data_IF_215767649157
#
_entry.id   IF_215767649157
#
_cell.length_a   1.000
_cell.length_b   1.000
_cell.length_c   1.000
_cell.angle_alpha   90.00
_cell.angle_beta   90.00
_cell.angle_gamma   90.00
#
_symmetry.space_group_name_H-M   'P 1'
#
loop_
_entity.id
_entity.type
_entity.pdbx_description
1 polymer ?
#
# COMPACT_ATOMS: atom_id res chain seq x y z
N UNK A 1 -4.26 5.83 16.27
CA UNK A 1 -4.05 4.46 15.40
C UNK A 1 -5.36 3.94 15.15
N UNK A 2 -6.53 3.98 14.36
CA UNK A 2 -7.75 3.13 14.19
C UNK A 2 -7.79 3.60 12.61
N UNK A 3 -8.01 4.61 12.48
CA UNK A 3 -8.35 4.91 10.80
C UNK A 3 -7.09 5.00 10.26
N UNK A 4 -6.39 5.65 10.03
CA UNK A 4 -5.42 6.07 9.73
C UNK A 4 -4.19 4.84 9.60
N UNK A 5 -4.37 3.79 10.42
CA UNK A 5 -3.26 2.79 10.00
C UNK A 5 -2.91 2.49 8.75
N UNK A 6 -3.81 2.37 7.73
CA UNK A 6 -4.00 2.09 6.04
C UNK A 6 -3.27 3.18 5.41
N UNK A 7 -3.30 4.15 6.43
CA UNK A 7 -2.24 5.63 5.36
C UNK A 7 -0.89 5.03 5.74
N UNK A 8 -0.31 4.77 6.79
CA UNK A 8 0.84 4.74 6.98
C UNK A 8 1.16 3.63 6.93
N UNK A 9 0.82 2.38 6.58
CA UNK A 9 0.95 1.10 6.25
C UNK A 9 1.51 1.29 4.41
N UNK A 10 0.84 2.17 3.44
CA UNK A 10 0.84 2.35 2.29
C UNK A 10 1.75 3.56 2.07
N UNK A 11 2.62 4.63 3.53
CA UNK A 11 3.54 5.15 3.02
C UNK A 11 4.96 4.17 3.35
N UNK A 12 4.78 3.63 4.47
CA UNK A 12 6.14 2.54 5.08
C UNK A 12 6.12 1.73 3.96
N UNK A 13 5.34 1.00 3.06
CA UNK A 13 5.46 0.27 1.73
C UNK A 13 5.76 0.79 0.51
N UNK A 14 5.76 2.18 0.42
CA UNK A 14 6.34 2.93 -0.69
C UNK A 14 7.59 3.30 -0.45
N UNK A 15 7.85 3.69 0.79
CA UNK A 15 9.38 3.85 1.20
C UNK A 15 10.49 2.78 1.33
N UNK A 16 9.96 1.32 1.72
CA UNK A 16 10.24 0.09 1.72
C UNK A 16 10.88 -0.40 0.48
N UNK A 17 9.44 0.21 -0.71
CA UNK A 17 9.83 -0.64 -2.20
C UNK A 17 11.10 0.41 -2.54
N UNK A 18 10.90 1.75 -2.33
CA UNK A 18 11.96 2.53 -2.85
C UNK A 18 13.84 2.22 -2.10
N UNK A 19 13.65 2.08 -0.74
CA UNK A 19 15.01 1.72 -0.21
C UNK A 19 15.74 0.00 -0.91
N UNK A 20 14.53 -0.04 -1.54
CA UNK A 20 14.85 -1.88 -1.58
C UNK A 20 15.14 -1.62 -3.30
N UNK A 21 15.32 -0.82 -3.82
CA UNK A 21 15.15 -0.75 -5.02
C UNK A 21 14.02 -1.56 -6.09
N UNK A 22 12.73 -1.51 -5.80
CA UNK A 22 11.58 -2.47 -6.37
C UNK A 22 11.06 -1.72 -7.42
N UNK A 23 11.01 -2.06 -8.45
CA UNK A 23 10.22 -1.47 -9.73
C UNK A 23 9.18 -0.86 -9.36
N UNK A 24 8.39 -0.84 -8.77
CA UNK A 24 7.32 -0.06 -8.43
C UNK A 24 7.05 0.13 -7.14
N UNK A 25 6.13 0.88 -6.53
CA UNK A 25 5.49 1.14 -5.16
C UNK A 25 4.96 0.43 -4.46
N UNK A 26 4.56 -1.07 -5.23
CA UNK A 26 4.03 -2.12 -4.48
C UNK A 26 4.76 -3.14 -4.57
N UNK A 27 6.09 -2.66 -4.17
CA UNK A 27 6.93 -4.00 -3.90
C UNK A 27 7.81 -4.44 -5.13
N UNK A 28 7.25 -4.28 -6.42
CA UNK A 28 7.68 -4.47 -7.34
C UNK A 28 6.27 -5.39 -8.08
N UNK A 29 5.23 -5.14 -7.81
CA UNK A 29 3.73 -6.06 -8.11
C UNK A 29 3.40 -4.73 -8.83
N UNK A 30 2.39 -5.01 -9.54
CA UNK A 30 1.20 -4.21 -10.35
C UNK A 30 0.62 -4.13 -9.62
N UNK A 31 0.03 -4.92 -8.90
CA UNK A 31 -1.90 -5.02 -8.32
C UNK A 31 -1.57 -5.26 -6.91
N UNK A 32 -2.24 -4.58 -6.17
CA UNK A 32 -2.30 -5.36 -4.26
C UNK A 32 -3.68 -4.63 -4.16
N UNK A 33 -4.21 -5.67 -2.69
CA UNK A 33 -5.15 -5.03 -1.62
C UNK A 33 -4.87 -4.28 -0.81
N UNK A 34 -5.70 -3.42 -0.59
CA UNK A 34 -6.04 -2.39 1.23
C UNK A 34 -7.40 -2.67 1.88
N UNK A 35 -7.59 -3.47 3.26
CA UNK A 35 -8.47 -4.10 3.78
C UNK A 35 -8.47 -2.86 5.08
N UNK A 36 -9.76 -2.46 5.10
CA UNK A 36 -9.96 -1.63 6.66
C UNK A 36 -11.16 -2.78 7.35
N UNK A 37 -11.23 -2.57 8.80
CA UNK A 37 -11.74 -3.42 9.47
C UNK A 37 -12.74 -2.66 9.94
N UNK A 38 -14.12 -2.61 10.18
CA UNK A 38 -14.55 -1.68 11.10
C UNK A 38 -15.88 -2.58 12.04
N UNK A 39 -16.30 -1.51 13.21
CA UNK A 39 -17.49 -1.98 13.95
C UNK A 39 -18.81 -2.71 13.48
N UNK A 40 -18.98 -3.47 13.71
CA UNK A 40 -20.07 -4.61 12.97
C UNK A 40 -20.24 -5.67 12.92
N UNK A 41 -20.01 -5.96 11.39
CA UNK A 41 -18.23 -6.26 10.81
C UNK A 41 -18.34 -5.88 9.49
N UNK A 42 -17.36 -4.99 9.57
CA UNK A 42 -17.43 -3.91 7.94
C UNK A 42 -16.40 -4.39 7.53
N UNK A 43 -16.34 -4.38 6.20
CA UNK A 43 -14.95 -4.96 5.85
C UNK A 43 -14.74 -3.72 4.29
N UNK A 44 -14.05 -2.84 4.45
CA UNK A 44 -14.01 -2.18 2.75
C UNK A 44 -12.68 -2.83 2.43
N UNK A 45 -12.63 -2.67 1.02
CA UNK A 45 -12.02 -3.39 0.42
C UNK A 45 -11.41 -2.35 -0.90
N UNK A 46 -10.15 -2.10 -1.02
CA UNK A 46 -10.02 -1.10 -2.14
C UNK A 46 -8.59 -2.13 -3.02
N UNK A 47 -8.87 -2.32 -4.60
CA UNK A 47 -7.97 -2.75 -5.04
C UNK A 47 -7.32 -1.76 -5.87
N UNK A 48 -5.51 -1.81 -5.63
CA UNK A 48 -4.51 -0.45 -5.68
C UNK A 48 -3.84 -1.20 -7.20
N UNK A 49 -3.57 0.03 -8.04
CA UNK A 49 -2.59 0.02 -8.84
C UNK A 49 -1.30 0.72 -8.40
N UNK A 50 -0.28 -0.27 -8.45
CA UNK A 50 1.44 0.83 -8.42
C UNK A 50 1.70 1.41 -9.72
N UNK A 51 2.63 2.11 -8.98
CA UNK A 51 3.02 3.12 -9.95
C UNK A 51 4.61 2.69 -10.42
N UNK A 52 5.30 2.33 -11.25
CA UNK A 52 6.55 2.56 -11.95
C UNK A 52 7.51 3.77 -10.84
N UNK A 53 8.77 3.13 -10.32
CA UNK A 53 9.97 3.72 -9.75
C UNK A 53 10.50 3.96 -10.94
N UNK A 54 10.70 5.78 -10.87
CA UNK A 54 11.62 6.17 -11.82
C UNK A 54 12.99 6.16 -10.51
N UNK A 55 13.84 5.31 -11.00
CA UNK A 55 14.83 5.98 -10.28
C UNK A 55 15.98 6.75 -11.43
N UNK A 56 15.87 8.03 -11.02
CA UNK A 56 17.28 9.43 -11.53
C UNK A 56 18.45 8.50 -11.48
#
# INVERSE_FOLDING_TARGET
MSSACVLFILDEMRKKSLKGERATTGEGLDWGVLFGFGPGLTIETVVLHSIPMVTN
#
